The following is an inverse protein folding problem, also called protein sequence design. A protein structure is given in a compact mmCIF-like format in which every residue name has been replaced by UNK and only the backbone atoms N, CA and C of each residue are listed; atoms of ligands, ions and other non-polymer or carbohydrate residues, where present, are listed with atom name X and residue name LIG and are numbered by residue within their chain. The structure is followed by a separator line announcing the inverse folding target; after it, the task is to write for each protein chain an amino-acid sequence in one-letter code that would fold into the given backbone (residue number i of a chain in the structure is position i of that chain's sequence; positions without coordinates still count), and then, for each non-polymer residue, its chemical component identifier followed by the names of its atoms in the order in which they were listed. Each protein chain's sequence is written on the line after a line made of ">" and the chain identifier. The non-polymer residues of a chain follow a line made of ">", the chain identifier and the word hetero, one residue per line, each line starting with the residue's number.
data_IF_611470772690
#
_entry.id   IF_611470772690
#
_cell.length_a   1.000
_cell.length_b   1.000
_cell.length_c   1.000
_cell.angle_alpha   90.00
_cell.angle_beta   90.00
_cell.angle_gamma   90.00
#
_symmetry.space_group_name_H-M   'P 1'
#
loop_
_entity.id
_entity.type
_entity.pdbx_description
1 polymer ?
#
# COMPACT_ATOMS: atom_id res chain seq x y z
N UNK A 1 23.78 -47.54 -5.93
CA UNK A 1 23.57 -46.15 -7.16
C UNK A 1 22.07 -45.89 -7.11
N UNK A 2 21.79 -44.11 -7.72
CA UNK A 2 20.63 -43.79 -7.59
C UNK A 2 19.66 -43.68 -6.20
N UNK A 3 20.25 -42.20 -5.87
CA UNK A 3 19.67 -41.34 -5.03
C UNK A 3 18.51 -40.84 -5.79
N UNK A 4 17.47 -40.59 -4.61
CA UNK A 4 16.35 -39.52 -5.09
C UNK A 4 16.53 -38.26 -4.85
N UNK A 5 16.85 -36.78 -5.59
CA UNK A 5 17.20 -35.72 -5.20
C UNK A 5 15.96 -35.25 -5.33
N UNK A 6 15.81 -34.58 -3.83
CA UNK A 6 14.97 -33.67 -3.53
C UNK A 6 15.30 -32.35 -4.54
N UNK A 7 14.31 -31.82 -5.21
CA UNK A 7 14.76 -30.81 -6.15
C UNK A 7 14.56 -29.42 -5.80
N UNK A 8 15.53 -28.50 -5.43
CA UNK A 8 15.72 -27.08 -5.05
C UNK A 8 15.01 -26.33 -4.98
N UNK A 9 14.04 -25.73 -4.41
CA UNK A 9 13.09 -24.93 -4.48
C UNK A 9 14.18 -23.62 -3.23
N UNK A 10 15.57 -23.69 -4.36
CA UNK A 10 16.32 -22.50 -3.26
C UNK A 10 17.07 -21.56 -5.09
N UNK A 11 15.68 -20.65 -5.06
CA UNK A 11 15.91 -18.90 -5.20
C UNK A 11 15.62 -18.47 -4.32
N UNK A 12 16.29 -18.48 -3.03
CA UNK A 12 17.37 -17.26 -2.57
C UNK A 12 15.89 -15.87 -2.33
N UNK A 13 15.33 -15.59 -1.26
CA UNK A 13 15.56 -14.90 -0.59
C UNK A 13 16.90 -13.94 -0.98
N UNK A 14 16.71 -12.66 -1.55
CA UNK A 14 17.29 -11.94 -1.59
C UNK A 14 16.50 -10.63 -2.28
N UNK A 15 15.86 -9.83 -1.54
CA UNK A 15 15.14 -8.59 -2.06
C UNK A 15 15.82 -7.68 -2.36
N UNK A 16 16.28 -7.65 -3.41
CA UNK A 16 16.09 -6.73 -4.25
C UNK A 16 14.97 -5.96 -5.04
N UNK A 17 14.32 -5.01 -5.34
CA UNK A 17 13.10 -4.73 -6.20
C UNK A 17 14.05 -4.72 -7.74
N UNK A 18 13.89 -5.98 -8.57
CA UNK A 18 14.41 -5.77 -9.90
C UNK A 18 13.93 -4.63 -10.68
N UNK A 19 14.39 -3.85 -11.25
CA UNK A 19 14.06 -2.70 -11.99
C UNK A 19 12.37 -2.43 -11.81
N UNK A 20 11.70 -2.07 -11.10
CA UNK A 20 10.20 -1.70 -11.70
C UNK A 20 9.87 -1.23 -12.65
N UNK A 21 9.08 -1.88 -13.65
CA UNK A 21 8.15 -1.63 -14.57
C UNK A 21 6.65 -0.84 -13.96
N UNK A 22 7.07 0.11 -14.25
CA UNK A 22 5.58 1.27 -13.67
C UNK A 22 4.60 1.60 -14.91
N UNK A 23 4.85 0.51 -15.75
CA UNK A 23 3.31 0.09 -16.93
C UNK A 23 2.94 -1.17 -16.21
N UNK A 24 3.49 -1.74 -15.66
CA UNK A 24 2.81 -3.00 -15.49
C UNK A 24 2.39 -3.03 -13.83
N UNK A 25 3.21 -2.32 -13.11
CA UNK A 25 2.77 -1.82 -11.54
C UNK A 25 3.17 -0.09 -11.07
N UNK A 26 1.90 0.51 -11.54
CA UNK A 26 2.47 1.81 -11.33
C UNK A 26 2.53 2.37 -9.96
N UNK A 27 2.90 3.29 -9.38
CA UNK A 27 3.85 3.88 -8.12
C UNK A 27 2.57 4.88 -7.79
N UNK A 28 1.70 4.39 -6.98
CA UNK A 28 0.03 5.47 -6.72
C UNK A 28 0.60 5.65 -5.22
N UNK A 29 0.34 7.29 -5.34
CA UNK A 29 0.15 8.04 -4.26
C UNK A 29 -1.31 8.47 -4.25
N UNK A 30 -1.45 8.74 -3.14
CA UNK A 30 -3.18 9.12 -2.62
C UNK A 30 -2.58 9.93 -1.25
N UNK A 31 -3.25 10.79 -1.10
CA UNK A 31 -3.03 12.22 -0.12
C UNK A 31 -4.85 12.57 0.12
N UNK A 32 -4.81 12.86 1.59
CA UNK A 32 -6.14 13.18 2.09
C UNK A 32 -6.31 14.58 1.89
N UNK A 33 -7.03 15.44 1.17
CA UNK A 33 -7.24 16.54 1.65
C UNK A 33 -8.46 16.83 2.93
N UNK A 34 -9.56 15.98 3.25
CA UNK A 34 -10.03 16.14 4.39
C UNK A 34 -10.29 14.85 4.44
N UNK A 35 -10.18 14.69 6.33
CA UNK A 35 -10.55 13.37 7.06
C UNK A 35 -11.72 13.52 7.67
N UNK A 36 -12.88 14.49 7.03
CA UNK A 36 -14.37 14.66 7.01
C UNK A 36 -15.22 13.81 6.72
N UNK A 37 -15.91 12.61 7.03
CA UNK A 37 -16.80 11.94 6.70
C UNK A 37 -18.36 12.13 7.57
N UNK A 38 -19.33 11.34 7.02
CA UNK A 38 -20.30 11.08 7.63
C UNK A 38 -20.31 9.77 8.71
N UNK A 39 -19.46 9.37 8.13
CA UNK A 39 -18.84 7.64 8.93
C UNK A 39 -17.80 8.05 9.50
N UNK A 40 -17.55 7.26 10.83
CA UNK A 40 -16.29 7.22 11.31
C UNK A 40 -16.08 5.35 11.61
N UNK A 41 -15.86 4.68 10.40
CA UNK A 41 -15.47 3.27 10.16
C UNK A 41 -14.28 3.05 10.99
N UNK A 42 -13.92 1.75 11.66
CA UNK A 42 -13.13 1.52 12.10
C UNK A 42 -11.37 0.72 10.78
N UNK A 43 -12.38 0.75 9.60
CA UNK A 43 -11.37 0.28 8.83
C UNK A 43 -11.29 1.03 7.66
N UNK A 44 -11.48 2.61 8.11
CA UNK A 44 -11.07 3.65 7.27
C UNK A 44 -9.80 4.15 6.99
N UNK A 45 -9.39 3.87 5.76
CA UNK A 45 -8.34 4.16 5.72
C UNK A 45 -7.50 5.76 5.90
N UNK A 46 -8.54 6.75 6.02
CA UNK A 46 -8.03 8.30 6.11
C UNK A 46 -8.28 7.92 7.39
N UNK A 47 -8.66 7.35 8.59
CA UNK A 47 -9.18 7.52 9.88
C UNK A 47 -10.14 8.36 9.98
N UNK A 48 -10.88 8.28 9.23
CA UNK A 48 -12.15 9.60 8.91
C UNK A 48 -12.99 10.10 10.76
N UNK A 49 -12.93 11.23 10.58
CA UNK A 49 -13.63 12.30 11.70
C UNK A 49 -14.62 12.42 11.09
N UNK A 50 -15.66 12.69 12.16
CA UNK A 50 -16.87 13.11 11.62
C UNK A 50 -16.89 15.04 11.45
N UNK A 51 -16.21 15.80 11.66
CA UNK A 51 -15.85 16.80 11.15
C UNK A 51 -14.28 17.22 10.57
N UNK A 52 -14.45 18.25 10.00
CA UNK A 52 -12.80 19.22 9.39
C UNK A 52 -11.86 19.02 10.37
N UNK A 53 -10.38 19.14 10.36
CA UNK A 53 -9.70 19.42 11.12
C UNK A 53 -9.83 20.71 10.82
N UNK A 54 -9.32 21.77 11.85
CA UNK A 54 -9.54 23.61 11.84
C UNK A 54 -8.64 23.71 10.87
N UNK A 55 -7.71 22.85 10.63
CA UNK A 55 -6.32 23.13 9.88
C UNK A 55 -6.62 23.38 8.49
N UNK A 56 -7.32 22.22 8.19
CA UNK A 56 -7.83 21.73 6.39
C UNK A 56 -8.01 22.74 5.62
N UNK A 57 -7.33 22.77 4.39
CA UNK A 57 -7.44 23.75 3.35
C UNK A 57 -9.01 24.24 3.07
N UNK A 58 -9.31 25.39 3.38
CA UNK A 58 -10.46 26.12 2.96
C UNK A 58 -10.37 26.32 1.56
N UNK A 59 -12.01 26.26 1.15
CA UNK A 59 -12.16 26.67 0.11
C UNK A 59 -11.98 28.34 -0.27
N UNK A 60 -11.82 28.88 -1.44
CA UNK A 60 -11.32 30.41 -1.87
C UNK A 60 -12.78 30.92 -2.16
#
# INVERSE_FOLDING_TARGET
>A
MHGHGHGGHAAAMGGHPGTIDFNENPYIVIWEVTRACQLKCVHCRADAQNKPDPRELTPA
#
